data_IF_722553379758
#
_entry.id   IF_722553379758
#
_cell.length_a   1.000
_cell.length_b   1.000
_cell.length_c   1.000
_cell.angle_alpha   90.00
_cell.angle_beta   90.00
_cell.angle_gamma   90.00
#
_symmetry.space_group_name_H-M   'P 1'
#
loop_
_entity.id
_entity.type
_entity.pdbx_description
1 polymer ?
#
# COMPACT_ATOMS: atom_id res chain seq x y z
N UNK A 1 3.15 6.54 15.67
CA UNK A 1 2.52 5.66 15.39
C UNK A 1 1.31 5.05 14.47
N UNK A 2 0.27 5.03 15.47
CA UNK A 2 -1.00 4.54 15.31
C UNK A 2 -1.64 5.06 14.36
N UNK A 3 -1.58 6.04 14.02
CA UNK A 3 -1.66 7.01 12.43
C UNK A 3 -1.13 6.26 11.11
N UNK A 4 0.20 6.43 11.38
CA UNK A 4 1.32 6.39 10.42
C UNK A 4 0.89 4.50 10.06
N UNK A 5 0.84 3.87 11.32
CA UNK A 5 0.37 1.90 10.53
C UNK A 5 -0.94 2.13 9.76
N UNK A 6 -2.14 3.26 10.10
CA UNK A 6 -3.11 3.26 9.22
C UNK A 6 -2.95 3.95 8.11
N UNK A 7 -1.83 4.87 7.96
CA UNK A 7 -2.03 5.51 6.67
C UNK A 7 -1.06 4.55 5.92
N UNK A 8 -0.14 3.27 5.92
CA UNK A 8 0.69 2.19 5.81
C UNK A 8 -0.35 1.64 4.51
N UNK A 9 -1.71 1.31 5.23
CA UNK A 9 -2.10 0.86 4.42
C UNK A 9 -3.15 1.39 2.85
N UNK A 10 -3.06 2.95 2.98
CA UNK A 10 -3.96 3.76 2.69
C UNK A 10 -4.28 3.35 0.92
N UNK A 11 -2.83 3.12 -0.34
CA UNK A 11 -2.52 2.75 -1.57
C UNK A 11 -3.40 0.99 -1.89
N UNK A 12 -3.02 -0.05 -0.30
CA UNK A 12 -3.99 -1.27 -0.87
C UNK A 12 -5.29 -1.20 -0.67
N UNK A 13 -5.43 -0.07 0.32
CA UNK A 13 -7.23 -0.22 0.66
C UNK A 13 -7.97 0.93 -0.60
N UNK A 14 -7.49 1.32 -0.93
CA UNK A 14 -7.72 2.19 -2.22
C UNK A 14 -8.42 1.54 -3.28
N UNK A 15 -6.87 0.14 -3.73
CA UNK A 15 -6.98 -0.59 -4.46
C UNK A 15 -8.10 -2.05 -4.66
N UNK A 16 -8.14 -1.85 -3.12
CA UNK A 16 -9.06 -3.15 -2.69
C UNK A 16 -10.79 -3.07 -2.75
N UNK A 17 -11.04 -1.71 -2.55
CA UNK A 17 -11.73 -0.56 -2.55
C UNK A 17 -12.48 -0.57 -4.49
N UNK A 18 -12.01 -0.23 -5.16
CA UNK A 18 -11.86 -0.14 -6.75
C UNK A 18 -11.70 -1.81 -7.10
N UNK A 19 -11.38 -2.84 -6.59
CA UNK A 19 -11.54 -3.96 -7.20
C UNK A 19 -12.90 -4.73 -6.74
N UNK A 20 -13.15 -4.21 -5.22
CA UNK A 20 -14.35 -4.58 -4.39
C UNK A 20 -15.31 -3.84 -5.40
N UNK A 21 -15.61 -3.13 -5.91
CA UNK A 21 -16.79 -2.32 -6.53
C UNK A 21 -16.97 -2.51 -7.96
N UNK A 22 -15.81 -3.27 -8.25
CA UNK A 22 -16.05 -3.79 -9.64
C UNK A 22 -16.70 -5.65 -9.65
N UNK A 23 -16.13 -5.88 -8.60
CA UNK A 23 -16.74 -7.29 -8.40
C UNK A 23 -17.94 -7.18 -7.76
N UNK A 24 -18.41 -6.56 -7.39
CA UNK A 24 -19.76 -6.73 -6.34
C UNK A 24 -21.10 -5.69 -7.01
N UNK A 25 -20.44 -4.65 -8.45
CA UNK A 25 -20.99 -3.83 -8.56
C UNK A 25 -21.53 -2.68 -7.87
N UNK A 26 -22.14 -1.28 -8.88
CA UNK A 26 -22.59 -0.37 -8.25
C UNK A 26 -23.96 -0.53 -7.24
N UNK A 27 -24.48 -1.48 -7.27
CA UNK A 27 -25.61 -1.60 -6.12
C UNK A 27 -25.45 -2.71 -5.09
N UNK A 28 -23.90 -3.06 -4.67
CA UNK A 28 -23.73 -3.44 -3.78
C UNK A 28 -24.59 -3.29 -2.34
N UNK A 29 -25.02 -4.56 -1.59
CA UNK A 29 -25.25 -3.98 -0.22
C UNK A 29 -23.72 -4.02 0.64
N UNK A 30 -23.73 -3.50 2.12
CA UNK A 30 -22.25 -3.59 2.78
C UNK A 30 -21.90 -4.79 3.01
N UNK A 31 -20.78 -4.67 2.59
CA UNK A 31 -19.36 -5.99 2.13
C UNK A 31 -18.22 -5.99 3.03
N UNK A 32 -17.70 -7.02 3.31
CA UNK A 32 -17.02 -7.37 4.32
C UNK A 32 -15.60 -7.88 3.53
N UNK A 33 -15.01 -7.29 3.48
CA UNK A 33 -13.68 -7.42 2.15
C UNK A 33 -12.57 -7.84 3.08
N UNK A 34 -12.38 -9.59 3.00
CA UNK A 34 -10.94 -9.75 2.76
C UNK A 34 -9.81 -9.48 1.96
N UNK A 35 -8.82 -8.90 2.38
CA UNK A 35 -7.69 -8.72 1.58
C UNK A 35 -6.62 -9.74 1.70
N UNK A 36 -5.70 -9.87 0.68
CA UNK A 36 -4.21 -10.56 0.76
C UNK A 36 -3.53 -10.55 1.18
N UNK A 37 -3.49 -8.90 1.45
CA UNK A 37 -2.25 -8.35 1.97
C UNK A 37 -2.05 -9.46 3.54
N UNK A 38 -0.77 -9.09 3.54
CA UNK A 38 0.09 -9.76 4.76
C UNK A 38 0.36 -8.51 5.51
N UNK A 39 -0.01 -8.25 6.91
CA UNK A 39 0.18 -6.81 7.54
C UNK A 39 1.28 -6.64 7.74
N UNK A 40 2.27 -8.08 8.36
CA UNK A 40 3.73 -7.92 8.45
C UNK A 40 4.18 -7.70 7.26
N UNK A 41 4.42 -7.94 5.98
CA UNK A 41 4.99 -7.72 4.67
C UNK A 41 4.42 -6.19 4.71
N UNK A 42 3.21 -5.67 5.00
CA UNK A 42 2.71 -4.46 4.63
C UNK A 42 3.69 -3.17 5.25
N UNK A 43 3.66 -3.34 6.48
CA UNK A 43 4.73 -2.61 7.55
C UNK A 43 6.14 -2.88 7.10
N UNK A 44 6.64 -4.13 6.88
CA UNK A 44 7.88 -4.11 6.72
C UNK A 44 8.70 -3.43 5.23
N UNK A 45 7.30 -3.68 4.38
CA UNK A 45 7.31 -2.94 2.66
C UNK A 45 8.17 -1.48 3.09
N UNK A 46 6.85 -0.56 3.83
CA UNK A 46 6.26 0.68 4.01
C UNK A 46 7.96 1.74 4.65
N UNK A 47 8.27 0.83 5.60
CA UNK A 47 8.99 1.03 6.22
C UNK A 47 11.00 0.76 5.56
N UNK A 48 10.90 -0.02 4.78
CA UNK A 48 12.10 -0.21 3.75
C UNK A 48 12.18 0.84 2.65
N UNK A 49 11.00 1.11 1.81
CA UNK A 49 10.67 2.41 1.32
C UNK A 49 11.33 3.47 1.95
N UNK A 50 10.31 4.38 3.57
CA UNK A 50 11.24 5.29 4.20
C UNK A 50 12.81 5.22 4.16
N UNK A 51 13.28 4.10 4.74
CA UNK A 51 14.82 4.31 4.80
C UNK A 51 15.22 3.89 3.37
N UNK A 52 14.83 3.57 2.44
CA UNK A 52 15.65 4.06 0.98
C UNK A 52 15.79 5.26 0.70
N UNK A 53 14.90 5.76 0.85
CA UNK A 53 14.39 6.97 0.53
C UNK A 53 15.03 8.09 1.32
N UNK A 54 15.33 7.86 2.76
CA UNK A 54 16.07 8.70 3.75
C UNK A 54 17.62 8.63 3.09
N UNK A 55 18.26 7.85 2.45
CA UNK A 55 19.56 7.66 1.95
C UNK A 55 19.42 8.14 0.02
N UNK A 56 18.16 8.07 -0.73
CA UNK A 56 18.48 8.55 -2.16
C UNK A 56 18.05 9.31 -2.47
N UNK A 57 17.40 10.04 -1.90
CA UNK A 57 17.12 11.24 -2.11
C UNK A 57 18.57 12.39 -2.11
N UNK A 58 19.78 12.12 -1.39
CA UNK A 58 20.63 12.69 -1.33
C UNK A 58 21.87 11.94 -2.16
N UNK A 59 21.77 10.36 -2.39
CA UNK A 59 22.69 10.01 -3.24
C UNK A 59 22.85 9.91 -4.48
N UNK A 60 21.10 9.60 -4.81
CA UNK A 60 21.27 9.98 -6.77
C UNK A 60 19.43 11.19 -6.93
N UNK A 61 19.24 11.77 -5.92
CA UNK A 61 18.51 12.52 -6.20
C UNK A 61 17.48 12.16 -6.30
N UNK A 62 16.66 10.90 -5.94
CA UNK A 62 15.34 10.19 -5.60
C UNK A 62 14.28 11.35 -4.85
N UNK A 63 13.23 11.07 -5.71
CA UNK A 63 12.01 12.10 -4.88
C UNK A 63 10.71 11.23 -4.49
N UNK A 64 10.88 10.32 -4.89
CA UNK A 64 9.66 9.35 -5.06
C UNK A 64 10.18 7.53 -4.90
N UNK A 65 9.62 6.51 -4.59
CA UNK A 65 9.89 5.22 -4.24
C UNK A 65 8.13 4.53 -3.72
N UNK A 66 8.15 3.33 -4.62
CA UNK A 66 6.96 2.59 -4.73
C UNK A 66 7.25 0.92 -4.53
N UNK A 67 6.52 0.04 -3.74
CA UNK A 67 7.26 -1.12 -3.33
C UNK A 67 5.58 -2.25 -3.73
N UNK A 68 5.51 -2.66 -4.31
CA UNK A 68 4.65 -3.91 -4.98
C UNK A 68 5.50 -5.40 -4.30
N UNK A 69 4.45 -6.27 -3.34
CA UNK A 69 5.27 -7.38 -3.51
C UNK A 69 4.00 -8.35 -3.77
N UNK A 70 4.49 -9.76 -4.69
CA UNK A 70 3.17 -10.40 -4.80
C UNK A 70 3.76 -11.73 -4.77
N UNK A 71 2.52 -12.89 -4.61
CA UNK A 71 2.61 -14.29 -4.11
C UNK A 71 2.49 -14.45 -5.62
N UNK A 72 3.33 -15.81 -5.96
CA UNK A 72 3.12 -16.32 -7.69
C UNK A 72 1.54 -16.80 -8.31
N UNK A 73 0.59 -16.62 -7.47
CA UNK A 73 -0.86 -16.49 -7.63
C UNK A 73 -1.53 -14.98 -8.15
N UNK A 74 -0.28 -13.76 -8.18
CA UNK A 74 -0.68 -12.63 -8.26
C UNK A 74 -1.57 -11.93 -7.11
N UNK A 75 -1.21 -12.56 -6.13
CA UNK A 75 -1.74 -11.83 -4.62
C UNK A 75 -1.32 -11.19 -4.41
N UNK A 76 -1.94 -9.50 -3.52
CA UNK A 76 -0.79 -8.79 -3.50
C UNK A 76 -0.51 -8.89 -1.81
N UNK A 77 0.82 -8.99 -1.19
CA UNK A 77 0.82 -9.17 0.04
C UNK A 77 1.41 -7.99 0.77
N UNK A 78 2.15 -6.60 -0.07
CA UNK A 78 2.09 -5.49 0.29
C UNK A 78 2.45 -4.53 -0.76
N UNK A 79 1.50 -3.30 -0.67
CA UNK A 79 1.16 -1.85 -1.93
C UNK A 79 1.52 -0.94 -0.99
N UNK A 80 2.71 -0.06 -1.32
CA UNK A 80 3.04 0.94 -0.69
C UNK A 80 3.57 2.13 -1.65
N UNK A 81 2.99 2.93 -2.35
CA UNK A 81 3.32 4.32 -3.02
C UNK A 81 4.07 5.21 -2.69
N UNK A 82 4.18 5.52 -1.50
CA UNK A 82 5.41 6.29 -0.97
C UNK A 82 5.59 6.18 0.23
N UNK A 83 6.70 7.25 1.09
CA UNK A 83 7.17 7.49 1.68
C UNK A 83 5.74 7.70 2.71
N UNK A 84 4.59 8.44 2.58
CA UNK A 84 3.46 9.05 3.17
C UNK A 84 2.18 8.83 2.78
N UNK A 85 1.17 7.97 2.77
CA UNK A 85 -0.04 8.23 2.08
C UNK A 85 -0.75 9.72 2.15
N UNK A 86 -0.64 10.07 3.38
CA UNK A 86 -1.58 11.20 3.41
C UNK A 86 -0.79 12.59 2.46
N UNK A 87 0.26 12.59 2.80
CA UNK A 87 1.00 13.65 1.90
C UNK A 87 1.50 13.20 0.17
N UNK A 88 0.70 12.01 -0.15
CA UNK A 88 0.79 11.80 -1.08
C UNK A 88 -0.89 12.51 -2.15
N UNK A 89 -0.88 13.08 -3.17
CA UNK A 89 -1.58 13.91 -4.07
C UNK A 89 -2.82 12.59 -4.21
#
# INVERSE_FOLDING_TARGET
MALQDEGDYGWVLDYATTEAVKSAGQNAADLVVRLTSDPLLQREGAEVVRQTMATETTRSGARQAALLSLSADGAIRAMVGGTDYGDSP
#
